data_IF_740959950498
#
_entry.id   IF_740959950498
#
_cell.length_a   1.000
_cell.length_b   1.000
_cell.length_c   1.000
_cell.angle_alpha   90.00
_cell.angle_beta   90.00
_cell.angle_gamma   90.00
#
_symmetry.space_group_name_H-M   'P 1'
#
loop_
_entity.id
_entity.type
_entity.pdbx_description
1 polymer ?
#
# COMPACT_ATOMS: atom_id res chain seq x y z
N UNK A 1 16.87 -7.19 -18.72
CA UNK A 1 17.05 -6.39 -17.65
C UNK A 1 16.32 -5.25 -18.13
N UNK A 2 15.05 -4.75 -17.69
CA UNK A 2 14.34 -3.46 -18.85
C UNK A 2 13.67 -3.59 -17.62
N UNK A 3 13.64 -2.21 -16.87
CA UNK A 3 12.66 -1.04 -16.00
C UNK A 3 13.67 -0.16 -15.54
N UNK A 4 14.12 0.24 -15.80
CA UNK A 4 14.82 1.55 -15.20
C UNK A 4 14.62 3.05 -15.12
N UNK A 5 13.45 3.32 -16.11
CA UNK A 5 12.80 4.56 -16.21
C UNK A 5 11.98 4.96 -15.20
N UNK A 6 12.10 4.08 -14.44
CA UNK A 6 10.20 4.67 -13.27
C UNK A 6 10.58 6.54 -12.83
N UNK A 7 10.21 7.34 -13.52
CA UNK A 7 10.08 8.41 -12.78
C UNK A 7 10.99 8.63 -11.37
N UNK A 8 11.66 9.20 -10.90
CA UNK A 8 12.07 9.21 -9.89
C UNK A 8 10.92 10.01 -8.61
N UNK A 9 9.97 10.96 -9.10
CA UNK A 9 8.87 11.22 -8.52
C UNK A 9 7.50 10.28 -8.38
N UNK A 10 7.41 9.66 -9.28
CA UNK A 10 6.12 8.10 -8.94
C UNK A 10 6.81 7.42 -7.82
N UNK A 11 7.73 6.97 -7.30
CA UNK A 11 8.58 5.98 -6.31
C UNK A 11 8.44 6.98 -5.16
N UNK A 12 9.06 8.28 -5.21
CA UNK A 12 8.58 9.30 -3.95
C UNK A 12 7.04 9.20 -3.66
N UNK A 13 5.96 9.80 -5.06
CA UNK A 13 4.61 9.73 -4.13
C UNK A 13 4.54 8.99 -3.43
N UNK A 14 5.07 7.46 -3.78
CA UNK A 14 4.34 5.89 -3.59
C UNK A 14 4.43 6.02 -2.05
N UNK A 15 5.75 6.20 -1.84
CA UNK A 15 6.67 6.10 -0.70
C UNK A 15 5.88 7.16 0.15
N UNK A 16 5.81 8.14 -0.17
CA UNK A 16 4.87 9.06 1.19
C UNK A 16 3.37 8.35 1.02
N UNK A 17 2.59 7.86 -0.03
CA UNK A 17 1.07 7.10 0.60
C UNK A 17 1.44 5.80 1.83
N UNK A 18 2.59 5.34 1.40
CA UNK A 18 2.88 3.87 1.67
C UNK A 18 2.71 4.46 3.64
N UNK A 19 3.84 5.62 3.71
CA UNK A 19 4.30 6.50 4.84
C UNK A 19 3.25 7.02 5.82
N UNK A 20 2.09 7.55 4.82
CA UNK A 20 0.92 8.31 5.45
C UNK A 20 0.00 7.37 6.03
N UNK A 21 -0.08 6.06 5.47
CA UNK A 21 -0.83 4.88 5.48
C UNK A 21 -0.35 4.18 7.08
N UNK A 22 0.70 4.03 7.19
CA UNK A 22 1.54 3.71 8.10
C UNK A 22 1.13 4.26 9.76
N UNK A 23 1.87 5.85 9.02
CA UNK A 23 1.23 6.77 10.50
C UNK A 23 -0.15 6.91 10.80
N UNK A 24 -1.15 6.89 9.99
CA UNK A 24 -2.70 6.02 10.19
C UNK A 24 -3.07 5.37 11.11
N UNK A 25 -1.70 3.78 10.69
CA UNK A 25 -2.41 2.82 11.18
C UNK A 25 -1.97 2.64 13.12
N UNK A 26 -0.88 3.37 12.83
CA UNK A 26 -0.01 3.76 14.29
C UNK A 26 -0.99 4.90 15.03
N UNK A 27 -1.50 5.67 14.78
CA UNK A 27 -2.29 6.35 14.93
C UNK A 27 -3.52 6.07 16.09
N UNK A 28 -3.83 5.13 15.02
CA UNK A 28 -5.18 4.36 15.42
C UNK A 28 -5.23 2.89 16.40
N UNK A 29 -3.59 2.41 16.15
CA UNK A 29 -3.53 1.01 16.90
C UNK A 29 -2.18 1.08 17.45
N UNK A 30 -1.31 2.19 17.61
CA UNK A 30 0.03 2.26 18.50
C UNK A 30 0.68 1.18 17.59
N UNK A 31 0.44 0.62 16.53
CA UNK A 31 1.23 -0.34 15.76
C UNK A 31 0.64 -0.57 14.37
N UNK A 32 1.91 -0.55 13.71
CA UNK A 32 1.24 -0.74 12.19
C UNK A 32 0.81 -2.06 11.59
N UNK A 33 -0.44 -2.09 11.85
CA UNK A 33 -1.52 -3.18 11.92
C UNK A 33 -2.33 -3.02 11.50
N UNK A 34 -3.18 -3.26 10.36
CA UNK A 34 -4.35 -3.65 9.90
C UNK A 34 -4.84 -4.58 10.39
N UNK A 35 -6.29 -4.25 11.22
CA UNK A 35 -6.98 -5.49 11.83
C UNK A 35 -7.85 -5.93 10.67
N UNK A 36 -8.24 -6.91 10.59
CA UNK A 36 -8.65 -7.57 9.74
C UNK A 36 -10.12 -8.85 10.64
N UNK A 37 -11.02 -8.95 10.05
CA UNK A 37 -12.18 -9.74 10.89
C UNK A 37 -11.22 -11.21 10.98
N UNK A 38 -10.72 -11.62 9.85
CA UNK A 38 -9.84 -13.14 10.02
C UNK A 38 -8.23 -12.91 10.51
N UNK A 39 -8.07 -11.82 11.26
CA UNK A 39 -6.81 -12.02 11.74
C UNK A 39 -6.05 -9.85 11.59
N UNK A 40 -5.09 -10.07 12.37
CA UNK A 40 -4.16 -8.97 12.27
C UNK A 40 -3.00 -9.32 11.12
N UNK A 41 -2.99 -8.32 10.10
CA UNK A 41 -1.94 -7.94 8.78
C UNK A 41 -1.13 -6.91 9.53
N UNK A 42 0.25 -7.26 10.12
CA UNK A 42 1.40 -6.70 10.09
C UNK A 42 1.85 -6.26 9.16
N UNK A 43 2.23 -4.97 8.83
CA UNK A 43 1.94 -3.67 7.80
C UNK A 43 3.77 -3.09 7.68
N UNK A 44 4.34 -3.22 6.75
CA UNK A 44 5.93 -2.60 6.74
C UNK A 44 5.55 -1.79 5.60
N UNK A 45 6.42 -1.20 5.15
CA UNK A 45 6.75 0.07 4.15
C UNK A 45 7.11 -0.51 2.95
N UNK A 46 8.11 -1.73 2.68
CA UNK A 46 8.17 -1.81 1.35
C UNK A 46 7.37 -3.31 1.02
N UNK A 47 6.65 -3.80 1.71
CA UNK A 47 5.66 -4.54 1.41
C UNK A 47 4.83 -3.94 0.52
N UNK A 48 4.30 -2.97 1.73
CA UNK A 48 2.74 -1.92 1.34
C UNK A 48 3.31 -0.65 -0.36
N UNK A 49 4.68 -0.90 -0.18
CA UNK A 49 4.83 -0.44 -1.60
C UNK A 49 4.70 -1.19 -3.14
N UNK A 50 5.38 -2.25 -2.63
CA UNK A 50 5.42 -3.66 -3.70
C UNK A 50 4.06 -3.62 -3.22
N UNK A 51 2.66 -4.41 -2.57
CA UNK A 51 1.49 -4.56 -2.96
C UNK A 51 0.92 -3.30 -3.94
N UNK A 52 1.00 -2.34 -3.91
CA UNK A 52 0.24 -1.01 -3.96
C UNK A 52 0.54 -1.22 -5.91
N UNK A 53 1.94 -0.40 -5.78
CA UNK A 53 2.44 -0.97 -6.94
C UNK A 53 2.25 -1.84 -8.40
N UNK A 54 2.34 -3.17 -7.97
CA UNK A 54 1.74 -4.22 -8.20
C UNK A 54 0.49 -4.65 -8.53
N UNK A 55 -0.53 -4.05 -7.71
CA UNK A 55 -1.57 -4.19 -7.60
C UNK A 55 -2.47 -3.00 -8.66
N UNK A 56 -1.64 -1.99 -8.89
CA UNK A 56 -2.12 -0.72 -10.04
C UNK A 56 -1.37 -1.47 -11.53
N UNK A 57 -0.03 -2.39 -11.22
CA UNK A 57 0.14 -2.45 -12.84
C UNK A 57 -0.40 -3.99 -13.01
N UNK A 58 -1.24 -4.64 -12.12
CA UNK A 58 -2.10 -5.74 -12.87
C UNK A 58 -3.10 -5.10 -13.24
N UNK A 59 -3.70 -4.16 -13.04
CA UNK A 59 -4.93 -3.12 -13.61
C UNK A 59 -4.62 -2.68 -14.87
N UNK A 60 -3.60 -2.63 -15.32
CA UNK A 60 -3.07 -2.28 -16.54
C UNK A 60 -2.38 -0.85 -16.64
N UNK A 61 -2.36 -0.11 -15.55
CA UNK A 61 -2.03 1.68 -15.38
C UNK A 61 -0.74 1.45 -15.67
N UNK A 62 -0.68 3.00 -16.70
CA UNK A 62 0.37 3.61 -17.09
C UNK A 62 1.16 4.12 -15.93
N UNK A 63 2.42 4.24 -15.72
CA UNK A 63 3.03 5.22 -14.75
C UNK A 63 2.58 6.89 -14.64
N UNK A 64 1.90 7.39 -15.40
CA UNK A 64 1.38 8.77 -15.25
C UNK A 64 0.24 8.81 -14.92
N UNK A 65 -0.20 7.80 -14.88
CA UNK A 65 -1.95 7.53 -13.95
C UNK A 65 -1.88 6.56 -12.49
N UNK A 66 -0.16 6.38 -12.70
CA UNK A 66 -0.10 5.38 -11.11
C UNK A 66 0.53 7.32 -10.06
N UNK A 67 1.28 7.63 -10.90
CA UNK A 67 1.70 9.11 -10.66
C UNK A 67 0.49 9.78 -9.50
N UNK A 68 -0.83 10.14 -10.67
CA UNK A 68 -1.84 11.36 -10.79
C UNK A 68 -2.65 10.16 -9.87
N UNK A 69 -2.75 9.16 -9.47
CA UNK A 69 -3.44 8.12 -8.39
C UNK A 69 -3.21 8.63 -7.08
N UNK A 70 -1.54 8.42 -6.59
CA UNK A 70 -1.27 8.73 -5.44
C UNK A 70 -0.93 9.79 -5.20
N UNK A 71 -0.82 10.93 -6.18
CA UNK A 71 -1.38 12.35 -5.97
C UNK A 71 -2.46 12.51 -4.87
N UNK A 72 -3.12 11.58 -5.70
CA UNK A 72 -5.24 12.02 -5.31
C UNK A 72 -5.25 11.72 -4.06
N UNK A 73 -4.68 10.35 -3.24
CA UNK A 73 -4.52 9.90 -2.06
C UNK A 73 -4.56 10.75 -1.11
N UNK A 74 -2.94 11.73 -1.67
CA UNK A 74 -2.49 12.38 -0.22
C UNK A 74 -2.97 13.86 -0.33
N UNK A 75 -3.46 14.54 1.01
CA UNK A 75 -4.27 15.52 1.23
C UNK A 75 -2.68 17.17 1.13
N UNK A 76 -2.57 16.97 0.45
CA UNK A 76 -1.34 18.10 -0.44
C UNK A 76 -1.46 19.58 0.26
N UNK A 77 -2.83 20.03 0.11
CA UNK A 77 -3.52 21.31 0.92
C UNK A 77 -3.03 21.42 2.56
N UNK A 78 -3.86 20.29 2.71
CA UNK A 78 -3.80 19.94 4.61
C UNK A 78 -2.14 20.11 4.90
N UNK A 79 -1.30 19.56 4.08
CA UNK A 79 0.06 19.48 3.87
C UNK A 79 0.56 21.14 4.05
N UNK A 80 0.67 21.76 3.05
CA UNK A 80 1.02 23.32 2.31
C UNK A 80 0.12 24.24 3.51
N UNK A 81 -0.99 24.36 3.89
CA UNK A 81 -1.64 24.84 4.80
C UNK A 81 -1.04 24.92 6.52
N UNK A 82 0.20 23.92 6.78
CA UNK A 82 0.69 23.44 7.84
C UNK A 82 -0.34 23.10 9.47
N UNK A 83 -1.54 22.50 8.72
CA UNK A 83 -2.66 22.44 10.16
C UNK A 83 -2.08 21.10 10.63
N UNK A 84 -1.30 20.54 10.50
CA UNK A 84 -1.17 19.41 11.24
C UNK A 84 -0.11 19.05 12.48
N UNK A 85 0.74 20.56 12.59
CA UNK A 85 1.88 20.34 13.43
C UNK A 85 1.34 20.62 14.75
N UNK A 86 1.11 19.48 15.63
CA UNK A 86 1.11 19.27 17.36
C UNK A 86 2.17 18.29 17.42
N UNK A 87 2.85 17.40 16.74
CA UNK A 87 3.55 16.62 17.63
C UNK A 87 4.72 15.79 16.67
N UNK A 88 5.98 17.02 16.95
CA UNK A 88 7.45 16.21 16.42
C UNK A 88 7.78 15.88 14.70
N UNK A 89 7.72 17.50 14.26
CA UNK A 89 8.02 17.68 13.00
C UNK A 89 9.68 16.61 12.78
N UNK A 90 9.55 15.58 11.95
CA UNK A 90 10.57 14.52 11.36
C UNK A 90 10.56 14.80 9.73
N UNK A 91 9.90 16.07 9.29
CA UNK A 91 10.05 16.10 7.83
C UNK A 91 8.67 15.27 7.52
N UNK A 92 7.39 16.35 7.49
CA UNK A 92 6.41 15.90 6.87
C UNK A 92 6.17 15.59 5.92
N UNK A 93 5.63 14.22 5.69
CA UNK A 93 4.52 13.54 5.25
C UNK A 93 3.30 14.21 5.04
N UNK A 94 2.74 13.99 3.68
CA UNK A 94 1.43 14.87 3.51
C UNK A 94 0.49 13.88 3.90
N UNK A 95 -0.59 13.71 4.77
CA UNK A 95 -1.60 12.73 5.28
C UNK A 95 -2.35 12.47 4.27
N UNK A 96 -3.17 11.10 4.37
CA UNK A 96 -4.02 10.59 3.30
C UNK A 96 -5.31 11.45 3.57
N UNK A 97 -5.79 11.55 2.16
CA UNK A 97 -7.36 12.10 2.46
C UNK A 97 -8.15 11.19 2.94
N UNK A 98 -9.49 11.41 3.25
CA UNK A 98 -10.40 10.27 3.72
C UNK A 98 -10.91 9.22 2.80
N UNK A 99 -10.62 9.80 1.55
CA UNK A 99 -11.17 8.64 0.18
C UNK A 99 -9.65 7.80 0.00
N UNK A 100 -8.53 8.29 0.52
CA UNK A 100 -7.35 7.68 -0.02
C UNK A 100 -7.41 6.43 1.51
N UNK A 101 -7.61 6.79 2.59
CA UNK A 101 -7.71 6.18 3.96
C UNK A 101 -8.73 4.42 3.48
N UNK A 102 -10.09 4.81 2.87
CA UNK A 102 -10.89 4.16 2.55
C UNK A 102 -10.46 3.29 1.27
N UNK A 103 -9.56 4.19 0.38
CA UNK A 103 -9.46 3.30 -0.62
C UNK A 103 -8.17 1.95 -0.41
N UNK A 104 -7.36 2.39 0.85
CA UNK A 104 -6.11 1.33 1.23
C UNK A 104 -6.60 0.25 2.15
N UNK A 105 -7.72 0.69 3.02
CA UNK A 105 -8.45 0.12 3.68
C UNK A 105 -9.30 -1.07 2.82
N UNK A 106 -10.08 -0.94 2.14
CA UNK A 106 -10.63 -1.49 0.74
C UNK A 106 -9.60 -2.61 0.25
N UNK A 107 -7.96 -2.17 0.07
CA UNK A 107 -7.30 -3.37 -0.76
C UNK A 107 -7.02 -4.36 0.22
N UNK A 108 -6.15 -3.50 1.66
CA UNK A 108 -6.34 -4.51 2.45
C UNK A 108 -7.32 -5.66 3.12
N UNK A 109 -8.69 -5.52 3.06
CA UNK A 109 -9.98 -6.15 3.53
C UNK A 109 -10.15 -7.48 2.25
N UNK A 110 -9.70 -6.95 0.90
CA UNK A 110 -9.89 -7.64 -0.11
C UNK A 110 -8.44 -8.62 -0.23
N UNK A 111 -7.47 -8.61 0.27
CA UNK A 111 -6.30 -9.46 0.66
C UNK A 111 -6.55 -10.28 2.04
N UNK A 112 -7.16 -9.73 2.89
CA UNK A 112 -7.54 -10.63 3.83
C UNK A 112 -8.51 -11.75 3.72
N UNK A 113 -9.88 -11.35 3.27
CA UNK A 113 -10.76 -12.13 2.20
C UNK A 113 -10.15 -13.13 0.80
N UNK A 114 -9.06 -12.33 0.21
CA UNK A 114 -8.33 -13.86 -0.29
C UNK A 114 -7.77 -14.79 0.34
N UNK A 115 -6.55 -14.16 1.36
CA UNK A 115 -6.22 -15.06 2.20
C UNK A 115 -7.05 -16.38 2.95
N UNK A 116 -8.51 -15.95 3.51
CA UNK A 116 -8.73 -16.49 3.89
C UNK A 116 -9.53 -17.51 3.00
N UNK A 117 -9.87 -17.08 1.51
CA UNK A 117 -10.39 -18.13 0.62
C UNK A 117 -9.37 -19.38 0.34
N UNK A 118 -8.21 -18.84 0.45
CA UNK A 118 -7.08 -19.86 0.77
C UNK A 118 -7.19 -20.91 2.32
N UNK A 119 -7.88 -20.54 3.17
CA UNK A 119 -7.43 -21.28 4.28
C UNK A 119 -6.19 -20.74 5.23
N UNK A 120 -6.20 -19.45 5.12
CA UNK A 120 -4.67 -19.15 5.24
C UNK A 120 -4.00 -17.91 4.48
N UNK A 121 -2.47 -17.94 5.62
CA UNK A 121 -1.34 -17.85 4.58
C UNK A 121 -0.48 -18.54 4.44
N UNK A 122 -0.73 -19.96 4.82
CA UNK A 122 0.58 -21.05 4.61
C UNK A 122 0.00 -21.37 3.52
N UNK A 123 -1.62 -21.87 3.03
CA UNK A 123 -2.10 -22.71 2.66
C UNK A 123 -1.83 -21.62 1.25
N UNK A 124 -2.08 -20.39 1.30
CA UNK A 124 -1.96 -19.36 -0.04
C UNK A 124 -0.71 -19.53 -0.43
N UNK A 125 0.67 -19.93 0.42
CA UNK A 125 2.00 -19.81 -0.23
C UNK A 125 2.08 -21.05 -0.81
N UNK A 126 1.51 -22.28 0.24
CA UNK A 126 1.62 -23.64 -0.68
C UNK A 126 1.06 -23.50 -2.64
N UNK A 127 -0.08 -22.71 -2.29
CA UNK A 127 -1.10 -23.23 -3.36
C UNK A 127 -0.14 -22.13 -4.90
N UNK A 128 0.61 -21.14 -4.37
CA UNK A 128 1.48 -20.26 -5.38
C UNK A 128 2.66 -20.70 -5.47
N UNK A 129 3.05 -22.09 -4.74
CA UNK A 129 4.11 -22.53 -5.06
C UNK A 129 4.22 -23.24 -6.13
N UNK A 130 2.97 -24.44 -5.96
CA UNK A 130 2.67 -25.18 -6.98
C UNK A 130 2.60 -24.73 -8.19
N UNK A 131 1.69 -23.67 -8.36
CA UNK A 131 1.18 -22.93 -10.25
C UNK A 131 2.32 -22.34 -10.21
N UNK A 132 3.52 -22.08 -9.58
CA UNK A 132 5.11 -21.94 -10.31
C UNK A 132 6.16 -22.89 -10.61
N UNK A 133 5.55 -23.90 -9.67
CA UNK A 133 6.52 -25.32 -10.24
C UNK A 133 5.79 -25.87 -11.57
N UNK A 134 4.69 -25.43 -11.82
CA UNK A 134 3.67 -25.96 -13.07
C UNK A 134 4.44 -25.33 -14.18
N UNK A 135 4.17 -24.17 -14.44
CA UNK A 135 4.88 -23.04 -15.00
C UNK A 135 6.10 -23.10 -15.34
N UNK A 136 7.34 -23.77 -14.69
CA UNK A 136 8.31 -24.22 -14.69
C UNK A 136 8.30 -25.74 -15.45
N UNK A 137 7.67 -26.18 -15.56
CA UNK A 137 7.71 -27.68 -16.43
C UNK A 137 6.88 -27.61 -17.84
N UNK A 138 6.53 -26.36 -18.07
CA UNK A 138 6.03 -26.17 -19.23
C UNK A 138 7.27 -25.43 -20.19
#
# INVERSE_FOLDING_TARGET
MANSELHPDHQQALTWVCDAYLFYLVSLHRRPVYRHQHGDISLNQPALREFIDTYLLDKGWGPERRVVRYTHLLDFKAHVDGINSSFIDWGTVPTLTPRGIRWMNACFSRLGEMVNSYGGWESYVAAVQEVNTDESRL
#
